data_IF_287133782463
#
_entry.id   IF_287133782463
#
_cell.length_a   1.000
_cell.length_b   1.000
_cell.length_c   1.000
_cell.angle_alpha   90.00
_cell.angle_beta   90.00
_cell.angle_gamma   90.00
#
_symmetry.space_group_name_H-M   'P 1'
#
loop_
_entity.id
_entity.type
_entity.pdbx_description
1 polymer ?
#
# COMPACT_ATOMS: atom_id res chain seq x y z
N UNK A 1 -10.36 -8.18 -60.41
CA UNK A 1 -9.69 -7.42 -60.21
C UNK A 1 -10.48 -6.19 -58.94
N UNK A 2 -10.57 -6.54 -57.93
CA UNK A 2 -10.84 -5.34 -56.81
C UNK A 2 -9.86 -5.54 -55.70
N UNK A 3 -8.98 -4.82 -55.58
CA UNK A 3 -7.72 -4.51 -54.28
C UNK A 3 -8.78 -3.71 -53.63
N UNK A 4 -8.02 -3.30 -52.44
CA UNK A 4 -8.71 -2.60 -51.22
C UNK A 4 -9.48 -2.81 -51.18
N UNK A 5 -9.31 -2.97 -49.32
CA UNK A 5 -8.70 -2.47 -48.11
C UNK A 5 -8.69 -3.45 -47.11
N UNK A 6 -7.68 -3.56 -46.66
CA UNK A 6 -7.14 -4.21 -45.23
C UNK A 6 -7.34 -2.96 -44.65
N UNK A 7 -8.27 -2.46 -43.91
CA UNK A 7 -8.43 -0.90 -42.70
C UNK A 7 -7.41 -1.56 -41.89
N UNK A 8 -6.07 -1.33 -42.04
CA UNK A 8 -4.92 -1.27 -41.16
C UNK A 8 -5.08 -1.04 -39.43
N UNK A 9 -5.71 -1.55 -38.37
CA UNK A 9 -5.89 -1.17 -37.33
C UNK A 9 -4.83 -0.24 -37.00
N UNK A 10 -5.67 0.78 -36.88
CA UNK A 10 -4.34 2.57 -36.78
C UNK A 10 -5.14 2.99 -35.53
N UNK A 11 -5.38 1.93 -34.77
CA UNK A 11 -5.59 2.88 -33.28
C UNK A 11 -4.53 2.09 -32.32
N UNK A 12 -3.46 2.59 -32.16
CA UNK A 12 -2.38 2.16 -31.11
C UNK A 12 -3.26 2.11 -29.79
N UNK A 13 -2.56 0.73 -29.73
CA UNK A 13 -3.58 0.37 -28.34
C UNK A 13 -2.69 1.00 -27.13
N UNK A 14 -3.10 1.79 -26.57
CA UNK A 14 -2.83 3.03 -25.51
C UNK A 14 -2.94 1.97 -24.17
N UNK A 15 -1.63 1.23 -23.49
CA UNK A 15 -1.50 0.56 -22.18
C UNK A 15 -2.40 1.35 -20.90
N UNK A 16 -3.28 1.18 -20.68
CA UNK A 16 -3.44 1.69 -19.09
C UNK A 16 -2.79 1.07 -18.04
N UNK A 17 -1.67 1.36 -17.91
CA UNK A 17 -0.75 0.94 -16.58
C UNK A 17 -1.50 1.70 -15.35
N UNK A 18 -1.18 0.78 -13.97
CA UNK A 18 -1.69 1.00 -12.63
C UNK A 18 -0.92 0.27 -11.48
N UNK A 19 -0.49 1.15 -10.61
CA UNK A 19 0.27 0.81 -9.65
C UNK A 19 -0.44 0.04 -8.33
N UNK A 20 -0.22 -1.37 -8.29
CA UNK A 20 -1.30 -1.98 -7.26
C UNK A 20 -0.30 -2.94 -6.10
N UNK A 21 -0.77 -2.49 -4.65
CA UNK A 21 -0.24 -3.62 -3.89
C UNK A 21 -1.67 -4.42 -3.54
N UNK A 22 -0.94 -5.51 -2.58
CA UNK A 22 -1.83 -6.36 -2.21
C UNK A 22 -1.40 -6.47 -0.76
N UNK A 23 -2.24 -6.45 0.24
CA UNK A 23 -2.28 -6.68 1.31
C UNK A 23 -2.90 -7.78 1.58
N UNK A 24 -1.79 -9.26 2.74
CA UNK A 24 -3.27 -9.94 3.01
C UNK A 24 -2.72 -10.65 4.42
N UNK A 25 -3.47 -10.89 5.27
CA UNK A 25 -3.36 -11.29 6.82
C UNK A 25 -4.77 -12.46 6.51
N UNK A 26 -4.61 -13.49 7.38
CA UNK A 26 -5.28 -14.39 7.86
C UNK A 26 -7.21 -14.48 8.05
N UNK A 27 -7.14 -12.66 8.70
CA UNK A 27 -8.61 -12.64 8.78
C UNK A 27 -8.59 -11.18 8.02
N UNK A 28 -7.96 -10.46 6.96
CA UNK A 28 -8.47 -9.32 6.21
C UNK A 28 -7.00 -9.12 5.08
N UNK A 29 -7.68 -8.38 3.97
CA UNK A 29 -7.09 -8.31 2.79
C UNK A 29 -7.57 -7.32 2.29
N UNK A 30 -6.55 -6.58 1.56
CA UNK A 30 -6.97 -5.29 1.17
C UNK A 30 -6.18 -4.77 0.02
N UNK A 31 -6.70 -4.21 -0.88
CA UNK A 31 -6.04 -4.08 -2.06
C UNK A 31 -5.80 -2.59 -2.63
N UNK A 32 -4.93 -2.08 -2.40
CA UNK A 32 -4.11 -0.55 -3.22
C UNK A 32 -4.15 -0.34 -4.61
N UNK A 33 -4.91 0.13 -4.99
CA UNK A 33 -4.66 1.03 -6.83
C UNK A 33 -4.24 2.17 -6.94
N UNK A 34 -3.63 2.63 -7.83
CA UNK A 34 -3.31 4.01 -8.08
C UNK A 34 -3.46 3.66 -9.81
N UNK A 35 -4.18 4.60 -10.61
CA UNK A 35 -3.99 4.55 -12.16
C UNK A 35 -2.84 5.50 -12.50
N UNK A 36 -1.99 4.62 -13.58
CA UNK A 36 -1.06 5.67 -13.91
C UNK A 36 -1.16 6.30 -15.71
N UNK A 37 -0.38 7.56 -16.44
CA UNK A 37 -0.47 7.68 -17.48
C UNK A 37 -0.40 6.10 -18.45
N UNK A 38 -1.38 7.03 -19.43
CA UNK A 38 -1.37 5.46 -20.50
C UNK A 38 -0.04 5.92 -21.41
N UNK A 39 1.05 5.04 -21.66
CA UNK A 39 1.99 5.21 -22.61
C UNK A 39 1.61 3.86 -23.80
N UNK A 40 1.59 4.63 -25.07
CA UNK A 40 1.74 4.02 -26.16
C UNK A 40 2.36 2.24 -25.89
N UNK A 41 2.01 1.50 -26.53
CA UNK A 41 2.40 0.03 -26.27
C UNK A 41 3.53 -0.18 -27.53
N UNK A 42 3.79 0.28 -28.54
CA UNK A 42 4.96 0.43 -29.55
C UNK A 42 5.79 1.25 -28.89
N UNK A 43 7.10 1.02 -28.52
CA UNK A 43 8.13 2.00 -27.89
C UNK A 43 8.76 2.63 -28.14
N UNK A 44 8.46 2.75 -29.98
CA UNK A 44 9.01 3.35 -30.74
C UNK A 44 8.12 4.84 -31.25
N UNK A 45 6.84 4.57 -30.50
CA UNK A 45 5.54 5.01 -30.50
C UNK A 45 6.37 6.34 -29.16
N UNK A 46 7.10 6.00 -28.14
CA UNK A 46 7.04 6.76 -27.22
C UNK A 46 7.40 7.68 -26.40
N UNK A 47 7.23 9.18 -26.87
CA UNK A 47 8.53 10.56 -26.68
C UNK A 47 8.96 10.69 -25.20
N UNK A 48 9.70 11.14 -25.42
CA UNK A 48 10.21 11.89 -24.17
C UNK A 48 9.52 12.26 -22.84
N UNK A 49 8.77 12.98 -23.74
CA UNK A 49 7.63 13.79 -22.61
C UNK A 49 6.72 12.76 -22.02
N UNK A 50 5.94 11.99 -22.80
CA UNK A 50 4.96 10.98 -22.20
C UNK A 50 5.81 9.99 -21.76
N UNK A 51 7.46 9.59 -21.16
CA UNK A 51 8.05 8.73 -20.42
C UNK A 51 8.31 9.34 -19.26
N UNK A 52 8.83 10.75 -19.37
CA UNK A 52 8.77 11.53 -18.24
C UNK A 52 7.81 11.53 -17.56
N UNK A 53 6.39 12.29 -17.69
CA UNK A 53 5.24 12.28 -17.37
C UNK A 53 4.78 11.18 -16.49
N UNK A 54 4.93 9.68 -17.74
CA UNK A 54 4.85 8.29 -16.90
C UNK A 54 5.81 8.37 -15.20
N UNK A 55 6.68 8.46 -15.33
CA UNK A 55 8.00 7.99 -14.75
C UNK A 55 8.10 9.28 -13.44
N UNK A 56 7.27 10.43 -13.73
CA UNK A 56 7.20 11.13 -12.45
C UNK A 56 5.62 10.62 -11.59
N UNK A 57 4.72 10.41 -12.50
CA UNK A 57 3.34 9.99 -11.84
C UNK A 57 3.46 8.47 -10.65
N UNK A 58 4.24 7.73 -11.90
CA UNK A 58 4.91 6.17 -11.09
C UNK A 58 5.46 6.67 -9.28
N UNK A 59 6.51 7.27 -9.25
CA UNK A 59 7.17 7.86 -8.51
C UNK A 59 6.30 8.77 -7.11
N UNK A 60 5.45 10.05 -7.58
CA UNK A 60 4.23 10.38 -6.81
C UNK A 60 3.27 9.17 -6.10
N UNK A 61 2.79 8.35 -6.83
CA UNK A 61 2.07 7.19 -6.57
C UNK A 61 2.31 6.68 -5.68
N UNK A 62 4.06 6.02 -6.44
CA UNK A 62 4.42 5.11 -5.28
C UNK A 62 4.71 5.82 -3.94
N UNK A 63 4.99 7.23 -3.56
CA UNK A 63 5.29 7.55 -2.49
C UNK A 63 3.98 7.45 -1.54
N UNK A 64 2.80 8.05 -2.43
CA UNK A 64 1.90 8.06 -1.82
C UNK A 64 0.73 7.05 -1.37
N UNK A 65 0.71 5.78 -2.30
CA UNK A 65 0.50 4.34 -1.93
C UNK A 65 1.52 3.99 -0.62
N UNK A 66 2.44 4.36 -0.46
CA UNK A 66 3.69 4.04 0.80
C UNK A 66 2.89 4.86 2.13
N UNK A 67 2.39 5.78 2.09
CA UNK A 67 1.52 6.55 2.82
C UNK A 67 -0.01 6.01 3.65
N UNK A 68 -0.67 5.66 2.70
CA UNK A 68 -1.30 5.04 2.58
C UNK A 68 -1.73 3.58 3.20
N UNK A 69 -0.86 2.22 2.78
CA UNK A 69 -0.18 1.59 3.50
C UNK A 69 0.49 1.73 4.76
N UNK A 70 1.21 2.47 5.24
CA UNK A 70 1.81 2.89 6.55
C UNK A 70 0.39 3.14 7.13
N UNK A 71 -0.43 4.04 6.94
CA UNK A 71 -1.71 4.64 7.77
C UNK A 71 -2.26 3.77 8.08
N UNK A 72 -2.96 2.84 7.17
CA UNK A 72 -3.77 1.71 7.06
C UNK A 72 -3.30 0.60 7.87
N UNK A 73 -1.96 0.36 7.80
CA UNK A 73 -1.46 -0.60 8.96
C UNK A 73 -1.21 0.03 10.01
N UNK A 74 -0.92 1.01 10.87
CA UNK A 74 -1.04 2.13 11.87
C UNK A 74 -2.63 1.31 12.71
N UNK A 75 -3.45 1.82 11.72
CA UNK A 75 -5.05 1.92 12.17
C UNK A 75 -5.29 0.31 12.25
N UNK A 76 -4.90 -0.48 11.34
CA UNK A 76 -4.85 -1.78 12.30
C UNK A 76 -4.47 -1.77 13.55
N UNK A 77 -3.14 -2.18 13.63
CA UNK A 77 -2.70 -1.97 15.30
C UNK A 77 -3.30 -1.26 16.21
N UNK A 78 -4.01 -0.46 15.96
CA UNK A 78 -4.16 0.68 16.71
C UNK A 78 -5.93 -0.39 17.03
N UNK A 79 -6.51 -1.16 16.29
CA UNK A 79 -8.00 -1.63 16.02
C UNK A 79 -7.79 -2.94 16.76
N UNK A 80 -6.02 -3.58 16.73
CA UNK A 80 -5.71 -4.71 17.25
C UNK A 80 -5.58 -4.42 18.85
N UNK A 81 -4.92 -3.32 19.49
CA UNK A 81 -4.70 -3.05 20.75
C UNK A 81 -5.75 -2.57 20.82
N UNK A 82 -7.04 -1.99 20.50
CA UNK A 82 -8.04 -2.02 21.43
C UNK A 82 -8.40 -3.28 21.48
N UNK A 83 -9.04 -4.07 20.68
CA UNK A 83 -9.40 -5.31 20.91
C UNK A 83 -9.02 -6.26 21.72
N UNK A 84 -7.44 -6.31 21.61
CA UNK A 84 -6.78 -6.90 22.83
C UNK A 84 -7.27 -6.46 24.39
N UNK A 85 -7.22 -4.75 24.73
CA UNK A 85 -7.36 -4.66 25.90
C UNK A 85 -8.83 -4.43 26.23
N UNK A 86 -9.59 -4.51 25.44
CA UNK A 86 -11.24 -4.50 25.91
C UNK A 86 -11.31 -5.87 26.21
N UNK A 87 -10.34 -7.24 26.33
CA UNK A 87 -10.39 -8.05 27.04
C UNK A 87 -10.56 -8.31 28.40
N UNK A 88 -11.54 -8.19 29.30
CA UNK A 88 -11.67 -8.38 30.65
C UNK A 88 -10.55 -8.80 31.68
N UNK A 89 -9.94 -10.05 30.91
CA UNK A 89 -8.80 -10.84 31.62
C UNK A 89 -7.26 -9.98 31.30
N UNK A 90 -7.08 -9.35 30.34
CA UNK A 90 -5.99 -8.72 30.01
C UNK A 90 -5.91 -7.23 30.58
N UNK A 91 -6.80 -6.46 31.00
CA UNK A 91 -6.91 -5.47 31.70
C UNK A 91 -6.48 -5.27 32.95
N UNK A 92 -7.15 -6.51 33.71
CA UNK A 92 -6.76 -6.86 35.08
C UNK A 92 -5.33 -7.46 35.25
N UNK A 93 -4.51 -7.74 34.13
CA UNK A 93 -3.51 -7.88 34.03
C UNK A 93 -2.36 -7.17 33.90
N UNK A 94 -2.57 -6.01 32.74
CA UNK A 94 -1.97 -4.50 32.70
C UNK A 94 -1.96 -3.82 33.87
N UNK A 95 -3.35 -3.88 34.81
CA UNK A 95 -3.36 -3.02 36.09
C UNK A 95 -3.09 -3.82 36.67
N UNK A 96 -2.48 -5.01 37.00
CA UNK A 96 -1.91 -5.56 38.06
C UNK A 96 -0.19 -5.56 38.19
N UNK A 97 0.58 -5.56 36.63
CA UNK A 97 1.54 -4.80 36.12
C UNK A 97 1.91 -3.69 36.27
N UNK A 98 0.91 -2.64 36.27
CA UNK A 98 1.42 -1.20 36.44
C UNK A 98 1.68 -1.00 37.94
N UNK A 99 0.56 -2.12 39.24
CA UNK A 99 1.03 -1.46 40.08
C UNK A 99 2.12 -1.96 40.46
N UNK A 100 2.97 -2.52 39.78
CA UNK A 100 4.03 -3.86 39.96
C UNK A 100 5.72 -2.67 39.68
N UNK A 101 5.45 -1.43 38.99
CA UNK A 101 5.92 -0.73 38.26
C UNK A 101 6.84 0.08 39.08
N UNK A 102 6.36 0.68 40.53
CA UNK A 102 6.89 0.98 40.99
C UNK A 102 7.60 0.54 42.36
N UNK A 103 8.49 -0.42 42.48
CA UNK A 103 8.73 -1.64 43.78
C UNK A 103 10.47 -1.71 43.25
N UNK A 104 10.71 -0.85 42.81
CA UNK A 104 12.62 -1.27 42.25
C UNK A 104 12.94 -1.62 44.24
N UNK A 105 13.39 -2.89 43.99
CA UNK A 105 13.99 -3.57 45.14
C UNK A 105 15.02 -3.40 44.74
N UNK A 106 15.89 -2.39 46.18
CA UNK A 106 16.88 -1.68 45.92
C UNK A 106 18.07 -2.94 46.53
N UNK A 107 17.98 -4.04 47.63
CA UNK A 107 18.86 -4.73 47.59
C UNK A 107 19.39 -5.76 46.50
N UNK A 108 20.72 -5.44 45.85
CA UNK A 108 21.35 -6.63 45.46
C UNK A 108 22.61 -5.93 44.89
N UNK A 109 23.43 -5.25 45.87
CA UNK A 109 24.63 -5.22 45.54
C UNK A 109 25.24 -5.16 46.47
N UNK A 110 25.95 -6.29 47.18
CA UNK A 110 26.64 -6.81 48.52
C UNK A 110 27.62 -7.86 48.39
#
# INVERSE_FOLDING_TARGET
MAWDSVMHDCCGTMSANSLTATYSAPKSTQVFSSSLPALPSDPSRQDVQGKTAYLSALRSQATEMQNDVNTFLTQKMEEDKAAESGSAKKKAQEEKEEEMYGEEDPENDG
#
